data_IF_461100232950
#
_entry.id   IF_461100232950
#
_cell.length_a   1.000
_cell.length_b   1.000
_cell.length_c   1.000
_cell.angle_alpha   90.00
_cell.angle_beta   90.00
_cell.angle_gamma   90.00
#
_symmetry.space_group_name_H-M   'P 1'
#
loop_
_entity.id
_entity.type
_entity.pdbx_description
1 polymer ?
#
# COMPACT_ATOMS: atom_id res chain seq x y z
N UNK A 1 1.02 6.90 -1.85
CA UNK A 1 0.18 8.01 -2.52
C UNK A 1 0.50 9.70 -2.38
N UNK A 2 1.09 9.92 -0.94
CA UNK A 2 1.59 11.19 -0.28
C UNK A 2 2.56 11.17 -0.58
N UNK A 3 3.32 10.45 -0.83
CA UNK A 3 5.03 10.19 -0.72
C UNK A 3 4.94 10.21 -2.26
N UNK A 4 4.57 10.13 -3.17
CA UNK A 4 4.80 9.50 -4.73
C UNK A 4 4.64 11.31 -5.11
N UNK A 5 3.12 11.68 -5.09
CA UNK A 5 2.97 13.08 -5.27
C UNK A 5 3.98 14.17 -4.73
N UNK A 6 4.44 13.99 -3.59
CA UNK A 6 5.47 14.53 -3.07
C UNK A 6 6.75 14.84 -3.16
N UNK A 7 6.87 13.28 -3.86
CA UNK A 7 8.28 13.95 -4.50
C UNK A 7 8.35 14.03 -6.30
N UNK A 8 7.06 14.08 -6.95
CA UNK A 8 6.64 14.73 -7.76
C UNK A 8 6.79 16.27 -7.75
N UNK A 9 6.06 16.67 -6.30
CA UNK A 9 5.94 18.16 -6.59
C UNK A 9 7.71 18.81 -6.00
N UNK A 10 8.45 17.93 -5.36
CA UNK A 10 9.62 17.99 -5.23
C UNK A 10 10.61 17.76 -6.75
N UNK A 11 10.42 17.81 -7.85
CA UNK A 11 10.74 17.72 -8.91
C UNK A 11 11.59 16.51 -9.61
N UNK A 12 11.43 15.36 -8.89
CA UNK A 12 11.85 13.88 -8.77
C UNK A 12 10.53 13.28 -10.14
N UNK A 13 10.60 12.41 -10.77
CA UNK A 13 10.21 12.19 -12.03
C UNK A 13 9.57 10.63 -11.23
N UNK A 14 8.62 10.55 -11.98
CA UNK A 14 7.76 9.04 -11.78
C UNK A 14 8.09 7.73 -11.60
N UNK A 15 8.73 7.95 -11.89
CA UNK A 15 9.60 6.13 -11.31
C UNK A 15 10.45 6.12 -10.08
N UNK A 16 11.37 7.31 -10.10
CA UNK A 16 11.90 7.31 -8.75
C UNK A 16 10.95 7.77 -7.66
N UNK A 17 10.23 8.45 -7.70
CA UNK A 17 9.20 8.98 -6.87
C UNK A 17 8.04 7.68 -6.23
N UNK A 18 8.36 6.95 -7.34
CA UNK A 18 6.85 5.52 -6.57
C UNK A 18 8.68 4.49 -6.27
N UNK A 19 9.78 4.23 -6.90
CA UNK A 19 10.59 3.53 -5.97
C UNK A 19 11.32 3.94 -4.59
N UNK A 20 11.68 5.09 -4.56
CA UNK A 20 11.40 5.65 -2.84
C UNK A 20 10.59 5.72 -2.37
N UNK A 21 8.77 5.56 -2.71
CA UNK A 21 8.00 5.61 -2.12
C UNK A 21 7.75 3.61 -1.53
N UNK A 22 8.22 3.15 -2.25
CA UNK A 22 8.63 1.41 -1.99
C UNK A 22 9.42 1.25 -1.03
N UNK A 23 10.21 1.84 -1.56
CA UNK A 23 11.73 1.73 -0.22
C UNK A 23 11.27 2.07 0.85
N UNK A 24 10.63 3.71 0.78
CA UNK A 24 10.45 3.84 2.50
C UNK A 24 8.72 3.15 3.02
N UNK A 25 8.11 2.25 2.11
CA UNK A 25 7.03 1.61 3.32
C UNK A 25 7.54 0.43 3.86
N UNK A 26 8.76 0.33 3.33
CA UNK A 26 9.28 -1.06 4.00
C UNK A 26 9.95 -0.76 5.16
N UNK A 27 10.72 -0.47 5.70
CA UNK A 27 10.70 0.30 7.12
C UNK A 27 9.87 1.20 8.24
N UNK A 28 8.71 1.69 7.58
CA UNK A 28 7.67 2.10 8.10
C UNK A 28 6.45 1.34 8.64
N UNK A 29 6.08 -0.11 7.34
CA UNK A 29 5.49 -0.94 7.79
C UNK A 29 5.81 -1.79 8.39
N UNK A 30 7.45 -2.17 8.48
CA UNK A 30 7.74 -2.88 9.56
C UNK A 30 7.65 -2.72 11.01
N UNK A 31 8.22 -0.96 11.49
CA UNK A 31 7.76 -0.70 12.59
C UNK A 31 6.44 -0.67 12.87
N UNK A 32 5.37 0.10 12.26
CA UNK A 32 3.81 -0.27 12.21
C UNK A 32 3.10 -1.77 12.65
N UNK A 33 3.93 -2.45 11.92
CA UNK A 33 3.20 -4.02 12.14
C UNK A 33 3.60 -4.51 12.83
N UNK A 34 4.75 -4.43 13.57
CA UNK A 34 5.50 -4.59 14.69
C UNK A 34 4.69 -4.09 15.94
N UNK A 35 5.09 -2.57 15.81
CA UNK A 35 4.11 -2.27 17.12
C UNK A 35 2.80 -2.65 17.49
N UNK A 36 2.13 -2.65 16.30
CA UNK A 36 0.32 -3.10 16.30
C UNK A 36 0.56 -4.77 17.05
N UNK A 37 1.54 -5.26 16.81
CA UNK A 37 1.48 -7.01 16.88
C UNK A 37 1.84 -6.86 18.33
N UNK A 38 2.81 -5.98 19.01
CA UNK A 38 3.28 -6.30 20.59
C UNK A 38 1.67 -5.22 21.56
N UNK A 39 0.63 -4.38 20.55
CA UNK A 39 -0.42 -3.75 21.20
C UNK A 39 -0.84 -4.92 21.50
N UNK A 40 -1.46 -5.49 20.62
CA UNK A 40 -2.88 -6.45 20.17
C UNK A 40 -2.68 -8.11 20.40
N UNK A 41 -1.29 -8.42 20.93
CA UNK A 41 -0.85 -9.72 21.01
C UNK A 41 -1.46 -10.71 21.76
N UNK A 42 -2.43 -9.66 22.76
CA UNK A 42 -3.91 -10.96 23.28
C UNK A 42 -4.82 -11.50 22.44
N UNK A 43 -5.04 -10.79 21.34
CA UNK A 43 -6.00 -10.80 20.49
C UNK A 43 -5.47 -12.08 19.37
N UNK A 44 -4.35 -12.36 19.52
CA UNK A 44 -3.81 -13.41 18.93
C UNK A 44 -3.77 -14.74 19.21
N UNK A 45 -3.65 -15.09 20.52
CA UNK A 45 -3.92 -16.44 21.90
C UNK A 45 -4.98 -17.17 20.90
N UNK A 46 -6.23 -16.45 20.63
CA UNK A 46 -7.21 -17.60 20.11
C UNK A 46 -7.43 -17.10 18.29
N UNK A 47 -6.19 -16.68 17.90
CA UNK A 47 -6.42 -16.56 16.48
C UNK A 47 -6.20 -17.95 15.71
N UNK A 48 -7.25 -17.81 14.55
CA UNK A 48 -6.65 -18.87 13.68
C UNK A 48 -5.65 -18.53 12.99
N UNK A 49 -4.65 -19.11 13.49
CA UNK A 49 -3.08 -19.28 12.82
C UNK A 49 -3.32 -19.75 11.38
N UNK A 50 -4.02 -20.77 11.10
CA UNK A 50 -4.55 -21.50 9.61
C UNK A 50 -4.61 -20.21 8.87
N UNK A 51 -5.68 -19.10 8.92
CA UNK A 51 -6.36 -18.09 8.04
C UNK A 51 -4.64 -16.85 7.81
N UNK A 52 -4.60 -16.43 9.60
CA UNK A 52 -2.81 -15.80 9.12
C UNK A 52 -1.97 -16.44 8.03
N UNK A 53 -1.78 -17.55 8.06
CA UNK A 53 -0.38 -18.23 7.36
C UNK A 53 -0.73 -17.91 5.45
N UNK A 54 -1.74 -18.35 5.43
CA UNK A 54 -2.72 -18.44 3.74
C UNK A 54 -2.63 -17.01 3.77
N UNK A 55 -3.67 -16.30 4.20
CA UNK A 55 -3.63 -14.45 4.10
C UNK A 55 -2.13 -14.01 3.62
N UNK A 56 -1.22 -14.03 4.71
CA UNK A 56 0.47 -13.81 4.53
C UNK A 56 0.87 -14.12 3.26
N UNK A 57 1.13 -15.51 2.91
CA UNK A 57 1.15 -16.09 1.45
C UNK A 57 0.56 -15.73 0.25
N UNK A 58 -0.75 -15.37 0.65
CA UNK A 58 -1.60 -14.61 -0.44
C UNK A 58 -1.41 -13.02 -0.67
N UNK A 59 -1.37 -12.47 0.08
CA UNK A 59 -0.93 -11.47 0.28
C UNK A 59 0.58 -11.11 -0.36
N UNK A 60 1.58 -11.74 -0.12
CA UNK A 60 3.03 -11.72 -0.38
C UNK A 60 3.15 -11.91 -2.06
N UNK A 61 2.37 -12.73 -2.21
CA UNK A 61 2.52 -13.11 -3.85
C UNK A 61 1.80 -12.14 -4.62
N UNK A 62 0.25 -11.78 -4.31
CA UNK A 62 0.02 -10.54 -4.85
C UNK A 62 0.55 -9.04 -4.85
N UNK A 63 1.15 -8.76 -3.59
CA UNK A 63 1.54 -7.65 -3.26
C UNK A 63 3.14 -7.86 -4.01
N UNK A 64 3.86 -8.96 -4.38
CA UNK A 64 5.03 -9.04 -5.40
C UNK A 64 4.47 -8.43 -7.11
N UNK A 65 3.71 -9.59 -6.83
CA UNK A 65 3.10 -9.37 -8.44
C UNK A 65 2.09 -7.75 -9.20
N UNK A 66 1.70 -7.40 -8.13
CA UNK A 66 1.10 -5.82 -8.24
C UNK A 66 2.81 -4.78 -8.33
N UNK A 67 3.35 -4.60 -7.30
CA UNK A 67 4.32 -3.74 -7.53
C UNK A 67 5.21 -3.93 -9.06
N UNK A 68 5.78 -5.16 -9.41
CA UNK A 68 6.54 -5.03 -10.86
C UNK A 68 5.05 -4.76 -11.57
N UNK A 69 3.41 -5.03 -11.58
CA UNK A 69 2.88 -4.83 -12.64
C UNK A 69 2.95 -2.94 -12.73
N UNK A 70 2.74 -2.54 -11.81
CA UNK A 70 2.38 -1.00 -11.30
C UNK A 70 3.92 0.22 -11.51
N UNK A 71 5.21 -0.88 -11.25
CA UNK A 71 6.03 -0.23 -11.47
C UNK A 71 6.26 -0.10 -13.21
N UNK A 72 5.46 -1.17 -14.03
CA UNK A 72 5.45 -0.97 -15.88
C UNK A 72 4.39 -0.16 -16.25
N UNK A 73 3.39 -0.27 -15.46
CA UNK A 73 1.93 0.73 -15.84
C UNK A 73 2.52 2.24 -15.52
N UNK A 74 3.28 2.68 -14.33
CA UNK A 74 2.98 4.17 -14.15
C UNK A 74 4.17 4.94 -15.09
N UNK A 75 5.04 4.49 -16.00
CA UNK A 75 6.06 4.64 -17.17
C UNK A 75 5.01 4.76 -17.92
N UNK A 76 4.05 4.13 -18.13
CA UNK A 76 2.93 4.10 -19.67
C UNK A 76 1.65 5.17 -19.07
N UNK A 77 1.11 5.27 -18.05
CA UNK A 77 -0.17 6.15 -17.69
C UNK A 77 0.11 7.27 -16.77
N UNK A 78 -0.86 8.10 -16.85
CA UNK A 78 -0.90 9.36 -15.40
C UNK A 78 -1.70 9.08 -14.18
N UNK A 79 -0.94 9.39 -13.47
CA UNK A 79 -1.68 9.56 -12.12
C UNK A 79 -3.43 9.71 -11.78
N UNK A 80 -3.74 10.55 -12.84
CA UNK A 80 -5.38 11.12 -13.30
C UNK A 80 -6.22 10.32 -12.84
N UNK A 81 -6.14 9.45 -13.46
CA UNK A 81 -6.77 7.62 -13.45
C UNK A 81 -7.04 7.35 -11.67
N UNK A 82 -6.20 7.16 -11.37
CA UNK A 82 -5.86 6.82 -9.58
C UNK A 82 -6.89 7.70 -8.75
N UNK A 83 -6.14 9.32 -8.80
CA UNK A 83 -7.48 10.58 -8.09
C UNK A 83 -8.91 10.17 -8.46
N UNK A 84 -9.22 10.06 -10.12
CA UNK A 84 -10.71 10.35 -9.99
C UNK A 84 -11.18 8.90 -9.24
N UNK A 85 -10.46 7.63 -9.12
CA UNK A 85 -10.87 6.71 -8.90
C UNK A 85 -11.11 6.57 -7.25
N UNK A 86 -10.36 7.49 -6.60
CA UNK A 86 -10.50 7.88 -5.14
C UNK A 86 -11.36 9.00 -4.74
N UNK A 87 -11.52 9.78 -5.37
CA UNK A 87 -12.73 10.96 -5.43
C UNK A 87 -14.04 9.81 -5.15
N UNK A 88 -14.12 9.53 -6.67
CA UNK A 88 -15.64 8.54 -6.26
C UNK A 88 -15.69 7.90 -5.91
N UNK A 89 -14.83 6.75 -5.41
CA UNK A 89 -14.61 5.87 -3.88
C UNK A 89 -15.07 6.76 -2.90
N UNK A 90 -14.29 7.83 -2.56
CA UNK A 90 -14.54 8.40 -1.18
C UNK A 90 -15.96 9.17 -1.35
N UNK A 91 -16.32 9.58 -2.01
CA UNK A 91 -18.06 9.95 -2.50
C UNK A 91 -19.21 8.99 -2.33
N UNK A 92 -18.67 7.52 -2.65
CA UNK A 92 -19.62 6.45 -2.55
C UNK A 92 -19.53 6.10 -0.87
N UNK A 93 -18.04 5.98 -0.30
CA UNK A 93 -18.02 5.92 1.02
C UNK A 93 -18.61 6.95 1.93
N UNK A 94 -18.87 8.06 1.45
CA UNK A 94 -19.57 8.84 2.07
C UNK A 94 -21.11 9.13 1.80
N UNK A 95 -22.03 8.33 1.18
CA UNK A 95 -23.03 8.11 1.40
C UNK A 95 -23.78 6.54 2.16
N UNK A 96 -22.60 6.16 2.02
CA UNK A 96 -22.60 4.17 2.74
C UNK A 96 -22.98 4.44 4.19
N UNK A 97 -21.96 5.42 4.60
CA UNK A 97 -21.65 5.60 5.96
C UNK A 97 -22.55 6.75 6.83
#
# INVERSE_FOLDING_TARGET
>A
GATIIGGLLTGLDRKTSMEFSFLLAIPVMAAVSGYDLLKHYQDFADANWGAFIIGFITAFIVAYLTIKLFLVFIERFTFVAFGVYRIIFGVILLMVI
#
